data_IF_560681827866
#
_entry.id   IF_560681827866
#
_cell.length_a   1.000
_cell.length_b   1.000
_cell.length_c   1.000
_cell.angle_alpha   90.00
_cell.angle_beta   90.00
_cell.angle_gamma   90.00
#
_symmetry.space_group_name_H-M   'P 1'
#
loop_
_entity.id
_entity.type
_entity.pdbx_description
1 polymer ?
#
# COMPACT_ATOMS: atom_id res chain seq x y z
N UNK A 1 6.33 26.17 25.29
CA UNK A 1 5.43 27.11 24.16
C UNK A 1 6.57 27.69 23.78
N UNK A 2 6.58 27.96 22.37
CA UNK A 2 8.11 28.25 21.58
C UNK A 2 6.99 29.65 20.70
N UNK A 3 7.78 30.91 21.02
CA UNK A 3 7.00 32.26 19.87
C UNK A 3 7.34 32.03 18.79
N UNK A 4 8.66 31.36 18.56
CA UNK A 4 9.01 31.75 17.15
C UNK A 4 8.35 30.74 15.96
N UNK A 5 7.84 29.08 16.84
CA UNK A 5 7.58 29.02 16.13
C UNK A 5 5.77 28.76 15.47
N UNK A 6 5.04 29.62 16.86
CA UNK A 6 3.74 29.99 16.41
C UNK A 6 3.76 31.38 15.44
N UNK A 7 4.87 32.15 15.39
CA UNK A 7 4.73 33.22 14.55
C UNK A 7 5.53 33.01 13.17
N UNK A 8 5.99 31.50 13.17
CA UNK A 8 6.40 31.05 11.75
C UNK A 8 5.11 30.55 10.99
N UNK A 9 4.37 29.86 11.93
CA UNK A 9 3.44 28.82 10.66
C UNK A 9 1.90 29.05 11.39
N UNK A 10 1.95 30.15 11.71
CA UNK A 10 0.44 30.97 12.55
C UNK A 10 -0.36 29.77 13.10
N UNK A 11 0.17 28.74 13.89
CA UNK A 11 -0.55 27.85 14.24
C UNK A 11 -0.50 27.58 15.23
N UNK A 12 -1.04 26.80 16.70
CA UNK A 12 -1.15 26.61 17.65
C UNK A 12 0.33 25.35 18.00
N UNK A 13 1.57 25.15 17.61
CA UNK A 13 2.02 23.75 17.74
C UNK A 13 2.37 23.63 19.11
N UNK A 14 2.18 21.98 19.44
CA UNK A 14 2.71 21.66 20.74
C UNK A 14 4.30 21.13 20.72
N UNK A 15 5.15 21.46 21.04
CA UNK A 15 6.08 20.19 21.04
C UNK A 15 6.77 19.33 22.28
N UNK A 16 6.91 18.97 22.02
CA UNK A 16 7.08 17.64 23.16
C UNK A 16 8.23 16.42 23.49
N UNK A 17 9.29 16.54 23.60
CA UNK A 17 10.60 16.25 24.20
C UNK A 17 10.44 14.57 23.99
N UNK A 18 10.72 13.57 23.56
CA UNK A 18 10.43 12.27 23.28
C UNK A 18 12.10 11.34 23.51
N UNK A 19 12.66 11.42 24.85
CA UNK A 19 13.70 10.52 25.13
C UNK A 19 13.88 9.10 25.04
N UNK A 20 12.83 8.13 25.13
CA UNK A 20 12.17 6.52 25.19
C UNK A 20 12.00 6.00 23.58
N UNK A 21 12.80 5.02 23.67
CA UNK A 21 12.19 4.49 22.36
C UNK A 21 10.67 3.99 22.45
N UNK A 22 9.63 3.64 23.33
CA UNK A 22 8.82 3.72 23.61
C UNK A 22 7.66 4.63 23.35
N UNK A 23 7.97 5.71 23.44
CA UNK A 23 7.35 7.25 23.07
C UNK A 23 7.66 7.90 21.41
N UNK A 24 8.73 7.17 20.74
CA UNK A 24 8.83 7.52 19.31
C UNK A 24 7.81 6.38 18.83
N UNK A 25 7.60 5.20 19.28
CA UNK A 25 6.84 3.91 18.35
C UNK A 25 5.44 4.52 18.88
N UNK A 26 5.13 5.12 20.00
CA UNK A 26 3.88 5.30 19.81
C UNK A 26 3.56 6.77 19.03
N UNK A 27 3.98 7.84 18.45
CA UNK A 27 4.24 8.78 18.01
C UNK A 27 3.75 8.32 16.43
N UNK A 28 5.07 7.49 16.01
CA UNK A 28 5.22 6.46 14.87
C UNK A 28 3.49 6.14 14.21
N UNK A 29 3.21 5.26 15.54
CA UNK A 29 2.11 4.36 15.37
C UNK A 29 1.04 5.64 15.02
N UNK A 30 0.89 6.38 15.87
CA UNK A 30 -0.28 7.19 15.87
C UNK A 30 -0.14 8.16 14.32
N UNK A 31 1.38 8.63 13.70
CA UNK A 31 1.42 9.07 12.82
C UNK A 31 1.27 8.52 11.48
N UNK A 32 1.45 7.64 11.55
CA UNK A 32 1.01 6.41 10.73
C UNK A 32 -0.43 5.60 10.75
N UNK A 33 -1.42 5.93 11.64
CA UNK A 33 -2.97 4.99 12.05
C UNK A 33 -3.32 6.13 10.62
N UNK A 34 -2.94 5.85 9.71
CA UNK A 34 -4.22 6.39 8.87
C UNK A 34 -4.69 4.94 7.93
N UNK A 35 -5.75 5.63 7.18
CA UNK A 35 -6.17 4.83 5.91
C UNK A 35 -5.30 3.47 5.63
N UNK A 36 -5.58 2.44 5.79
CA UNK A 36 -4.74 1.21 5.16
C UNK A 36 -5.32 1.21 3.99
N UNK A 37 -6.37 1.45 3.17
CA UNK A 37 -6.91 1.45 2.07
C UNK A 37 -6.82 2.75 1.16
N UNK A 38 -7.40 2.43 -0.15
CA UNK A 38 -7.34 3.36 -1.36
C UNK A 38 -7.95 2.99 -2.22
N UNK A 39 -9.02 3.98 -2.74
CA UNK A 39 -9.83 3.69 -3.96
C UNK A 39 -9.08 4.47 -5.13
N UNK A 40 -8.48 3.51 -5.91
CA UNK A 40 -8.23 4.73 -7.15
C UNK A 40 -8.73 4.19 -8.76
N UNK A 41 -10.03 5.56 -9.38
CA UNK A 41 -10.25 5.42 -10.30
C UNK A 41 -9.28 5.59 -11.50
N UNK A 42 -9.53 5.00 -12.67
CA UNK A 42 -8.84 4.84 -12.81
C UNK A 42 -8.93 5.34 -14.42
N UNK A 43 -9.11 6.94 -14.68
CA UNK A 43 -10.00 7.24 -16.12
C UNK A 43 -9.02 7.32 -16.87
N UNK A 44 -9.94 6.15 -18.21
CA UNK A 44 -9.09 6.27 -19.77
C UNK A 44 -8.74 7.57 -20.10
N UNK A 45 -8.06 7.55 -20.48
CA UNK A 45 -7.96 9.10 -21.50
C UNK A 45 -7.88 8.24 -22.79
N UNK A 46 -9.27 8.00 -23.19
CA UNK A 46 -9.91 8.22 -24.62
C UNK A 46 -10.37 9.38 -24.38
N UNK A 47 -11.23 9.96 -25.64
CA UNK A 47 -11.83 10.62 -26.41
C UNK A 47 -13.27 10.10 -26.12
N UNK A 48 -14.26 10.13 -25.72
CA UNK A 48 -15.67 9.71 -24.86
C UNK A 48 -16.50 9.62 -26.20
N UNK A 49 -16.35 9.55 -27.80
CA UNK A 49 -16.87 9.91 -28.76
C UNK A 49 -16.15 8.79 -29.63
N UNK A 50 -15.76 7.77 -29.80
CA UNK A 50 -14.85 6.71 -30.43
C UNK A 50 -15.00 5.18 -29.90
N UNK A 51 -16.76 4.84 -29.60
CA UNK A 51 -17.38 3.73 -29.74
C UNK A 51 -18.64 3.62 -30.32
N UNK A 52 -18.59 3.20 -31.64
CA UNK A 52 -19.77 3.33 -32.49
C UNK A 52 -21.38 4.03 -31.96
N UNK A 53 -21.60 4.99 -32.87
CA UNK A 53 -22.57 5.28 -33.06
C UNK A 53 -23.32 4.55 -33.60
N UNK A 54 -24.05 3.28 -32.51
CA UNK A 54 -25.42 2.46 -32.67
C UNK A 54 -26.68 3.07 -31.75
N UNK A 55 -27.80 3.43 -31.94
CA UNK A 55 -28.59 4.14 -30.89
C UNK A 55 -29.02 2.82 -30.20
N UNK A 56 -28.42 2.13 -28.89
CA UNK A 56 -28.90 1.09 -28.36
C UNK A 56 -27.46 0.42 -27.90
N UNK A 57 -26.39 1.07 -27.76
CA UNK A 57 -25.09 0.11 -27.35
C UNK A 57 -25.00 0.57 -26.27
N UNK A 58 -25.76 0.25 -24.73
CA UNK A 58 -24.90 0.31 -23.50
C UNK A 58 -23.26 0.62 -23.40
N UNK A 59 -23.30 1.79 -23.13
CA UNK A 59 -21.45 1.35 -22.47
C UNK A 59 -21.21 0.33 -21.68
N UNK A 60 -20.14 -0.60 -21.91
CA UNK A 60 -20.39 -1.71 -21.25
C UNK A 60 -19.28 -1.00 -20.27
N UNK A 61 -19.29 -0.91 -18.97
CA UNK A 61 -18.49 0.03 -17.65
C UNK A 61 -17.87 -1.39 -17.21
N UNK A 62 -17.10 -1.45 -16.74
CA UNK A 62 -15.97 -2.21 -16.39
C UNK A 62 -15.87 -2.02 -15.49
N UNK A 63 -16.77 -1.94 -14.14
CA UNK A 63 -15.97 -1.48 -12.79
C UNK A 63 -15.27 -1.87 -12.17
N UNK A 64 -14.26 -3.17 -12.70
CA UNK A 64 -13.22 -3.83 -12.21
C UNK A 64 -11.76 -3.06 -12.71
N UNK A 65 -11.93 -2.65 -13.47
CA UNK A 65 -10.91 -2.32 -14.50
C UNK A 65 -10.87 -0.68 -14.54
N UNK A 66 -12.46 -0.14 -13.86
CA UNK A 66 -12.15 1.06 -13.56
C UNK A 66 -11.75 1.39 -12.19
N UNK A 67 -12.16 0.74 -11.30
CA UNK A 67 -12.16 0.93 -9.31
C UNK A 67 -10.62 0.17 -9.29
N UNK A 68 -9.78 0.56 -8.81
CA UNK A 68 -9.10 -0.47 -8.39
C UNK A 68 -8.87 -0.43 -6.54
N UNK A 69 -9.16 -1.02 -6.04
CA UNK A 69 -8.23 -1.31 -4.61
C UNK A 69 -7.42 -1.50 -4.14
N UNK A 70 -6.70 -0.42 -3.37
CA UNK A 70 -4.92 -1.05 -3.00
C UNK A 70 -4.88 -1.01 -1.20
N UNK A 71 -4.16 -1.47 -0.80
CA UNK A 71 -3.22 -0.96 0.97
C UNK A 71 -2.17 0.45 0.40
N UNK A 72 -2.54 1.01 1.32
CA UNK A 72 -1.65 2.04 1.32
C UNK A 72 -0.36 1.70 2.13
N UNK A 73 0.76 1.96 1.56
CA UNK A 73 2.44 1.88 1.83
C UNK A 73 2.45 3.17 2.40
N UNK A 74 2.61 3.66 4.15
CA UNK A 74 3.30 4.38 4.60
C UNK A 74 4.77 5.25 3.78
N UNK A 75 5.27 6.08 3.86
CA UNK A 75 6.53 6.49 3.15
C UNK A 75 7.58 6.04 3.96
N UNK A 76 7.82 5.54 5.11
CA UNK A 76 8.54 4.56 5.84
C UNK A 76 8.07 3.31 5.44
N UNK A 77 7.70 2.91 5.14
CA UNK A 77 7.36 1.39 4.72
C UNK A 77 7.86 0.81 3.81
N UNK A 78 7.52 2.02 2.50
CA UNK A 78 7.93 2.25 0.98
C UNK A 78 9.43 2.27 0.86
N UNK A 79 10.08 3.38 1.82
CA UNK A 79 11.73 2.97 1.84
C UNK A 79 12.33 1.91 2.45
N UNK A 80 11.91 1.82 3.32
CA UNK A 80 12.59 -0.39 3.50
C UNK A 80 11.89 -1.23 2.58
N UNK A 81 10.62 -1.67 2.04
CA UNK A 81 10.65 -2.39 1.21
C UNK A 81 12.24 -2.07 -0.02
N UNK A 82 11.77 -0.58 -0.71
CA UNK A 82 12.75 -0.14 -1.95
C UNK A 82 14.16 -0.68 -1.32
N UNK A 83 14.43 -0.41 -0.29
CA UNK A 83 16.15 -0.81 0.20
C UNK A 83 16.09 -2.19 0.91
N UNK A 84 15.31 -3.09 0.46
CA UNK A 84 15.07 -4.47 0.88
C UNK A 84 15.82 -4.52 2.72
N UNK A 85 15.29 -3.68 2.96
CA UNK A 85 15.29 -4.05 4.65
C UNK A 85 14.36 -4.98 5.25
N UNK A 86 15.16 -5.57 6.27
CA UNK A 86 14.08 -6.41 6.95
C UNK A 86 12.96 -5.44 7.83
N UNK A 87 11.58 -5.71 7.49
CA UNK A 87 10.58 -5.13 7.73
C UNK A 87 10.22 -5.93 9.40
N UNK A 88 10.07 -7.13 9.66
CA UNK A 88 9.48 -7.77 11.01
C UNK A 88 10.87 -8.99 10.65
N UNK A 89 11.29 -9.37 12.22
CA UNK A 89 11.38 -10.72 12.54
C UNK A 89 10.57 -11.41 13.39
N UNK A 90 9.81 -12.37 12.95
CA UNK A 90 9.04 -13.22 13.42
C UNK A 90 9.64 -14.32 14.33
N UNK A 91 9.75 -14.86 15.30
CA UNK A 91 9.65 -16.47 15.80
C UNK A 91 8.52 -16.85 16.06
N UNK A 92 8.08 -17.62 15.58
CA UNK A 92 8.44 -18.79 14.64
C UNK A 92 7.73 -17.87 13.43
N UNK A 93 8.64 -18.09 12.02
CA UNK A 93 8.38 -17.14 11.08
C UNK A 93 7.03 -17.54 10.56
N UNK A 94 6.64 -16.84 9.77
CA UNK A 94 5.22 -16.95 9.25
C UNK A 94 4.93 -16.59 7.49
N UNK A 95 5.12 -17.86 6.90
CA UNK A 95 5.09 -17.54 5.13
C UNK A 95 3.78 -17.46 4.66
N UNK A 96 3.58 -16.70 3.86
CA UNK A 96 2.56 -16.65 3.65
C UNK A 96 2.66 -17.81 2.26
N UNK A 97 1.57 -19.07 2.02
CA UNK A 97 1.49 -19.58 0.90
C UNK A 97 0.96 -18.79 -0.25
N UNK A 98 1.60 -18.95 -1.41
CA UNK A 98 0.62 -18.65 -2.75
C UNK A 98 -0.79 -19.31 -2.72
N UNK A 99 -1.67 -18.42 -2.73
CA UNK A 99 -3.23 -19.48 -3.17
C UNK A 99 -3.28 -19.44 -4.42
N UNK A 100 -3.40 -20.53 -5.23
CA UNK A 100 -3.24 -21.57 -6.43
C UNK A 100 -4.50 -22.01 -6.59
N UNK A 101 -5.06 -21.91 -7.65
CA UNK A 101 -6.41 -22.29 -8.10
C UNK A 101 -5.53 -23.83 -8.69
N UNK A 102 -7.26 -24.60 -8.87
CA UNK A 102 -7.17 -26.37 -8.70
C UNK A 102 -6.28 -26.50 -9.76
N UNK A 103 -5.21 -27.28 -9.82
CA UNK A 103 -3.97 -27.63 -10.59
C UNK A 103 -3.09 -26.34 -11.20
N UNK A 104 -2.86 -24.96 -10.90
CA UNK A 104 -1.97 -24.03 -11.22
C UNK A 104 -1.19 -23.91 -9.98
N UNK A 105 -0.77 -25.01 -9.84
CA UNK A 105 0.38 -25.18 -8.89
C UNK A 105 1.82 -24.71 -9.60
N UNK A 106 2.78 -24.01 -9.39
CA UNK A 106 3.83 -23.99 -9.99
C UNK A 106 5.20 -24.61 -9.26
N UNK A 107 5.33 -26.17 -9.45
CA UNK A 107 6.15 -26.87 -9.03
C UNK A 107 7.71 -26.79 -9.83
N UNK A 108 8.38 -26.30 -9.38
CA UNK A 108 10.22 -26.19 -9.73
C UNK A 108 11.12 -27.55 -9.64
N UNK A 109 11.51 -27.95 -10.71
CA UNK A 109 12.39 -28.94 -10.59
C UNK A 109 13.97 -28.68 -10.44
N UNK A 110 14.88 -28.88 -9.23
CA UNK A 110 16.18 -29.07 -9.14
C UNK A 110 17.22 -29.88 -9.73
N UNK A 111 18.15 -29.86 -10.19
CA UNK A 111 18.32 -30.89 -10.81
C UNK A 111 19.38 -31.32 -10.20
N UNK A 112 19.59 -31.28 -8.94
CA UNK A 112 20.07 -31.63 -7.24
C UNK A 112 18.88 -32.19 -6.87
N UNK A 113 17.86 -31.96 -6.76
CA UNK A 113 16.76 -32.63 -6.25
C UNK A 113 16.62 -34.35 -6.45
N UNK A 114 17.10 -35.20 -5.46
CA UNK A 114 16.52 -36.65 -5.80
C UNK A 114 15.09 -36.43 -5.67
N UNK A 115 14.75 -37.33 -6.47
CA UNK A 115 13.11 -38.17 -6.81
C UNK A 115 13.53 -39.14 -5.62
N UNK A 116 12.59 -38.95 -4.60
CA UNK A 116 12.02 -39.81 -3.34
C UNK A 116 10.03 -39.90 -3.72
#
# INVERSE_FOLDING_TARGET
YSPVLLRMFEAHINVELCSSVKSIKYICSYICKGSDAAVIDVQRSGNPQEVDAQPGSRRLIDEVEEYQQGRYISSNEAVWRILEFPIHERFPPVVHLAVHLENGQRIYFHQDADLE
#
